data_IF_541943161948
#
_entry.id   IF_541943161948
#
_cell.length_a   1.000
_cell.length_b   1.000
_cell.length_c   1.000
_cell.angle_alpha   90.00
_cell.angle_beta   90.00
_cell.angle_gamma   90.00
#
_symmetry.space_group_name_H-M   'P 1'
#
loop_
_entity.id
_entity.type
_entity.pdbx_description
1 polymer ?
#
# COMPACT_ATOMS: atom_id res chain seq x y z
N UNK A 1 5.01 3.41 6.76
CA UNK A 1 4.78 5.00 5.99
C UNK A 1 3.88 5.50 6.48
N UNK A 2 3.53 6.84 6.90
CA UNK A 2 2.77 7.81 7.00
C UNK A 2 2.15 8.85 6.53
N UNK A 3 0.62 9.59 6.65
CA UNK A 3 0.49 10.93 6.67
C UNK A 3 0.72 11.18 4.63
N UNK A 4 0.30 9.39 4.02
CA UNK A 4 -0.03 9.30 2.49
C UNK A 4 -1.01 10.36 2.19
N UNK A 5 -0.86 11.58 1.35
CA UNK A 5 -2.15 11.91 0.46
C UNK A 5 -1.57 12.05 -1.27
N UNK A 6 -2.48 11.94 -1.31
CA UNK A 6 -2.40 11.90 -3.25
C UNK A 6 -3.62 12.67 -3.48
N UNK A 7 -3.04 13.54 -4.50
CA UNK A 7 -3.63 14.19 -5.20
C UNK A 7 -5.35 13.68 -5.71
N UNK A 8 -6.29 13.88 -6.25
CA UNK A 8 -7.17 12.97 -7.18
C UNK A 8 -6.33 12.48 -8.46
N UNK A 9 -5.51 13.25 -8.97
CA UNK A 9 -4.89 12.91 -10.23
C UNK A 9 -3.80 11.77 -10.08
N UNK A 10 -3.49 11.16 -8.88
CA UNK A 10 -2.41 9.89 -8.59
C UNK A 10 -3.43 8.83 -8.02
N UNK A 11 -4.98 9.09 -7.23
CA UNK A 11 -5.44 8.30 -7.01
C UNK A 11 -5.81 7.19 -7.92
N UNK A 12 -5.66 5.87 -7.28
CA UNK A 12 -6.13 4.39 -8.68
C UNK A 12 -5.12 4.72 -9.71
N UNK A 13 -4.21 5.29 -9.90
CA UNK A 13 -3.78 5.29 -10.83
C UNK A 13 -2.26 4.53 -10.87
N UNK A 14 -1.81 4.06 -12.05
CA UNK A 14 -0.16 3.54 -11.98
C UNK A 14 0.81 4.14 -11.35
N UNK A 15 0.90 5.39 -11.67
CA UNK A 15 1.82 6.34 -10.66
C UNK A 15 1.76 6.12 -9.45
N UNK A 16 0.35 6.52 -8.74
CA UNK A 16 0.20 6.06 -7.00
C UNK A 16 0.32 4.53 -6.47
N UNK A 17 0.45 3.98 -7.59
CA UNK A 17 1.18 2.51 -7.12
C UNK A 17 2.33 2.36 -7.37
N UNK A 18 3.18 2.84 -8.27
CA UNK A 18 4.49 2.97 -8.65
C UNK A 18 5.40 3.75 -7.52
N UNK A 19 4.77 5.06 -6.74
CA UNK A 19 5.33 5.89 -5.45
C UNK A 19 5.17 5.19 -4.42
N UNK A 20 4.91 3.71 -4.08
CA UNK A 20 4.66 3.14 -3.13
C UNK A 20 5.54 1.83 -3.16
N UNK A 21 5.75 1.24 -4.26
CA UNK A 21 6.67 0.27 -4.72
C UNK A 21 8.18 0.45 -4.71
N UNK A 22 8.11 1.93 -5.12
CA UNK A 22 9.79 2.92 -5.19
C UNK A 22 10.24 2.85 -3.46
N UNK A 23 9.19 3.22 -3.05
CA UNK A 23 9.30 3.16 -1.35
C UNK A 23 9.63 1.72 -0.48
N UNK A 24 8.69 0.34 -1.19
CA UNK A 24 9.25 -0.32 -0.23
C UNK A 24 10.30 -1.26 -0.76
N UNK A 25 10.47 -0.74 -2.00
CA UNK A 25 12.18 -1.24 -2.64
C UNK A 25 12.99 -0.51 -2.02
N UNK A 26 12.89 0.84 -1.75
CA UNK A 26 14.16 1.28 -0.77
C UNK A 26 13.97 0.58 0.83
N UNK A 27 12.90 0.64 1.31
CA UNK A 27 13.12 -0.09 2.68
C UNK A 27 13.53 -1.96 2.57
N UNK A 28 13.07 -2.20 1.96
CA UNK A 28 13.59 -3.56 1.89
C UNK A 28 14.89 -3.63 1.52
N UNK A 29 15.43 -2.82 0.33
CA UNK A 29 16.58 -3.39 -0.56
C UNK A 29 18.00 -2.44 -0.45
N UNK A 30 17.67 -1.05 0.33
CA UNK A 30 18.55 -0.38 0.10
C UNK A 30 18.87 -0.49 1.83
N UNK A 31 17.92 -0.12 2.10
CA UNK A 31 17.96 0.25 3.92
C UNK A 31 17.84 -1.16 4.78
N UNK A 32 17.36 -2.19 3.99
CA UNK A 32 17.86 -3.93 4.81
C UNK A 32 16.58 -3.77 6.20
N UNK A 33 15.44 -2.99 6.03
CA UNK A 33 14.73 -2.97 7.13
C UNK A 33 13.91 -4.36 7.28
N UNK A 34 13.60 -4.82 8.41
CA UNK A 34 12.99 -6.08 8.70
C UNK A 34 11.31 -6.05 8.39
N UNK A 35 10.56 -5.07 8.25
CA UNK A 35 9.13 -4.82 8.38
C UNK A 35 8.79 -3.37 7.93
N UNK A 36 8.34 -3.37 7.01
CA UNK A 36 6.97 -2.07 6.44
C UNK A 36 5.74 -2.01 7.15
N UNK A 37 5.02 -0.54 8.05
CA UNK A 37 4.21 -0.92 8.55
C UNK A 37 3.48 0.12 7.59
N UNK A 38 2.25 -0.03 7.72
CA UNK A 38 0.84 0.69 7.45
C UNK A 38 0.16 0.92 8.30
N UNK A 39 -0.67 1.95 8.70
CA UNK A 39 -1.51 2.84 9.72
C UNK A 39 -2.39 3.51 9.19
N UNK A 40 -3.82 2.86 9.45
CA UNK A 40 -4.94 3.81 8.69
C UNK A 40 -6.06 3.98 10.40
N UNK A 41 -6.59 4.62 9.89
CA UNK A 41 -8.22 4.51 11.09
C UNK A 41 -8.81 3.58 10.29
N UNK A 42 -9.68 2.84 11.61
CA UNK A 42 -9.99 1.51 11.04
C UNK A 42 -11.65 1.69 10.22
N UNK A 43 -11.94 3.33 10.27
CA UNK A 43 -12.88 3.50 9.40
C UNK A 43 -13.02 4.22 8.52
N UNK A 44 -11.57 4.15 7.75
CA UNK A 44 -10.57 4.30 6.63
C UNK A 44 -10.24 3.31 5.81
N UNK A 45 -11.65 2.65 5.64
CA UNK A 45 -11.91 1.37 4.44
C UNK A 45 -10.98 1.52 3.12
N UNK A 46 -10.97 2.16 2.36
CA UNK A 46 -10.79 2.72 1.24
C UNK A 46 -8.73 2.91 1.45
N UNK A 47 -7.86 3.30 2.79
CA UNK A 47 -6.39 3.06 3.12
C UNK A 47 -6.38 1.62 3.81
N UNK A 48 -7.37 1.00 4.06
CA UNK A 48 -6.52 -0.57 4.64
C UNK A 48 -6.80 -1.61 3.04
N UNK A 49 -7.95 -0.93 2.28
CA UNK A 49 -7.62 -1.71 0.95
C UNK A 49 -6.65 -1.79 -0.38
N UNK A 50 -6.13 -0.66 0.36
CA UNK A 50 -5.00 -0.01 -0.90
C UNK A 50 -3.86 -1.34 0.05
N UNK A 51 -3.48 -0.89 1.00
CA UNK A 51 -2.82 -1.70 2.04
C UNK A 51 -2.92 -2.59 1.73
N UNK A 52 -3.94 -3.70 1.38
CA UNK A 52 -3.84 -5.11 1.10
C UNK A 52 -3.79 -4.91 -0.10
N UNK A 53 -4.19 -4.17 -0.81
CA UNK A 53 -3.89 -4.60 -2.48
C UNK A 53 -2.45 -4.34 -2.53
N UNK A 54 -1.79 -3.54 -1.96
CA UNK A 54 -0.50 -3.46 -1.98
C UNK A 54 0.37 -4.82 -1.60
N UNK A 55 -0.25 -5.69 -0.97
CA UNK A 55 0.49 -6.70 -0.29
C UNK A 55 1.04 -6.78 1.08
N UNK A 56 0.28 -5.55 1.93
CA UNK A 56 0.14 -6.05 2.87
C UNK A 56 -0.79 -6.39 3.69
N UNK A 57 -0.52 -6.99 4.94
CA UNK A 57 -1.54 -8.55 5.84
C UNK A 57 -1.53 -7.80 7.04
N UNK A 58 -2.99 -7.50 7.47
CA UNK A 58 -3.57 -7.12 8.66
C UNK A 58 -3.08 -8.04 9.54
N UNK A 59 -3.07 -7.03 10.91
CA UNK A 59 -2.68 -7.40 11.97
C UNK A 59 -3.15 -7.17 13.03
N UNK A 60 -4.09 -6.33 13.50
CA UNK A 60 -5.33 -5.96 14.06
C UNK A 60 -5.34 -4.47 14.30
N UNK A 61 -6.27 -4.21 15.34
CA UNK A 61 -6.96 -3.02 15.68
C UNK A 61 -6.54 -2.32 17.13
N UNK A 62 -5.72 -1.29 16.93
CA UNK A 62 -5.80 -1.00 18.97
C UNK A 62 -6.59 -0.28 18.94
N UNK A 63 -7.53 -0.42 19.77
CA UNK A 63 -8.73 -0.03 20.27
C UNK A 63 -8.97 0.98 20.83
N UNK A 64 -9.74 2.63 20.17
CA UNK A 64 -9.36 3.75 21.49
C UNK A 64 -7.62 4.69 21.27
N UNK A 65 -6.98 4.42 20.31
CA UNK A 65 -5.68 4.41 20.45
C UNK A 65 -5.25 5.66 20.50
N UNK A 66 -6.00 6.56 19.17
CA UNK A 66 -6.08 7.82 19.83
C UNK A 66 -7.28 8.90 19.52
N UNK A 67 -7.34 10.06 20.12
CA UNK A 67 -8.32 11.31 19.92
C UNK A 67 -8.25 12.02 18.32
N UNK A 68 -8.80 11.84 17.91
CA UNK A 68 -8.59 13.13 16.50
C UNK A 68 -9.86 13.53 16.20
N UNK A 69 -9.39 14.51 15.99
CA UNK A 69 -10.89 15.76 15.67
C UNK A 69 -12.17 15.23 16.08
N UNK A 70 -11.98 15.89 17.34
CA UNK A 70 -13.32 15.48 17.91
C UNK A 70 -14.10 13.78 18.44
N UNK A 71 -13.04 13.06 18.10
CA UNK A 71 -13.35 11.48 17.99
C UNK A 71 -12.40 10.77 18.20
N UNK A 72 -13.02 9.35 18.85
CA UNK A 72 -12.45 8.35 19.06
C UNK A 72 -12.08 7.73 18.08
N UNK A 73 -10.48 7.44 17.54
CA UNK A 73 -10.02 7.05 16.45
C UNK A 73 -8.95 5.63 16.89
N UNK A 74 -9.80 4.37 16.67
CA UNK A 74 -9.02 3.02 16.39
C UNK A 74 -7.92 2.98 15.00
N UNK A 75 -6.93 1.99 15.72
CA UNK A 75 -6.05 2.57 14.25
C UNK A 75 -5.67 1.02 14.09
N UNK A 76 -6.15 0.53 12.48
CA UNK A 76 -5.70 -0.58 12.39
C UNK A 76 -4.16 -0.71 11.54
N UNK A 77 -3.55 -1.82 11.61
CA UNK A 77 -2.10 -2.05 11.49
C UNK A 77 -1.60 -3.33 10.59
N UNK A 78 -1.04 -2.92 9.69
CA UNK A 78 -0.72 -3.54 8.60
C UNK A 78 0.93 -3.81 8.75
N UNK A 79 1.31 -4.53 8.17
CA UNK A 79 2.73 -5.02 7.65
C UNK A 79 3.04 -5.64 6.30
N UNK A 80 4.76 -5.38 6.21
CA UNK A 80 4.69 -6.33 5.35
C UNK A 80 6.52 -6.59 5.75
N UNK A 81 7.04 -7.40 5.87
CA UNK A 81 8.21 -8.03 5.84
C UNK A 81 9.06 -8.63 4.91
N UNK A 82 9.97 -8.52 5.34
CA UNK A 82 11.40 -9.02 4.47
C UNK A 82 10.89 -9.95 3.64
N UNK A 83 10.51 -11.42 4.09
CA UNK A 83 10.31 -12.54 3.70
C UNK A 83 9.30 -12.68 2.14
N UNK A 84 8.20 -11.61 2.66
CA UNK A 84 6.68 -11.35 2.08
C UNK A 84 7.86 -10.36 0.59
N UNK A 85 8.39 -9.88 0.55
CA UNK A 85 8.81 -8.66 -0.01
C UNK A 85 9.39 -8.86 -1.86
N UNK A 86 9.79 -10.48 -1.60
CA UNK A 86 10.68 -10.77 -2.93
C UNK A 86 9.19 -11.17 -3.86
N UNK A 87 7.86 -11.81 -3.29
CA UNK A 87 6.73 -12.33 -4.14
C UNK A 87 5.74 -10.96 -3.97
N UNK A 88 6.01 -10.68 -3.34
CA UNK A 88 4.80 -9.21 -3.73
C UNK A 88 5.88 -7.83 -4.62
N UNK A 89 6.98 -7.74 -4.51
CA UNK A 89 8.00 -7.12 -5.59
C UNK A 89 7.46 -7.62 -6.93
N UNK A 90 8.25 -8.87 -7.18
CA UNK A 90 7.35 -9.64 -8.62
C UNK A 90 5.77 -9.32 -8.94
N UNK A 91 4.86 -9.41 -8.37
CA UNK A 91 3.76 -9.13 -8.65
C UNK A 91 3.70 -7.76 -9.12
N UNK A 92 4.14 -6.77 -8.05
CA UNK A 92 4.12 -5.00 -8.11
C UNK A 92 4.61 -4.84 -9.37
N UNK A 93 5.96 -5.79 -9.99
CA UNK A 93 6.91 -5.10 -11.60
C UNK A 93 6.12 -5.94 -12.69
N UNK A 94 5.34 -6.65 -12.24
CA UNK A 94 4.46 -7.63 -13.08
C UNK A 94 3.13 -6.50 -13.60
N UNK A 95 2.61 -6.25 -12.53
CA UNK A 95 1.70 -5.33 -12.65
C UNK A 95 2.11 -3.73 -13.71
N UNK A 96 3.06 -3.33 -13.02
CA UNK A 96 3.74 -2.43 -13.48
C UNK A 96 4.33 -1.93 -14.76
N UNK A 97 4.72 -3.08 -15.58
CA UNK A 97 4.73 -3.47 -17.35
C UNK A 97 3.99 -2.49 -17.80
N UNK A 98 4.59 -1.72 -18.52
CA UNK A 98 3.95 -1.13 -19.69
C UNK A 98 2.88 -1.70 -20.14
N UNK A 99 3.29 -3.49 -20.57
CA UNK A 99 2.30 -3.90 -21.33
C UNK A 99 0.94 -4.05 -20.64
N UNK A 100 1.19 -3.97 -19.66
CA UNK A 100 -0.40 -4.28 -18.61
C UNK A 100 -1.30 -3.12 -18.79
N UNK A 101 -0.89 -1.95 -19.34
CA UNK A 101 -2.03 -0.83 -19.83
C UNK A 101 -1.99 -0.26 -21.07
N UNK A 102 -3.20 -0.36 -21.72
CA UNK A 102 -3.37 0.86 -22.71
C UNK A 102 -3.07 1.82 -23.47
N UNK A 103 -3.65 2.53 -23.98
CA UNK A 103 -2.95 4.02 -24.06
C UNK A 103 -3.86 5.24 -23.82
N UNK A 104 -4.56 4.47 -22.92
CA UNK A 104 -5.93 4.75 -22.08
C UNK A 104 -4.95 5.49 -20.32
N UNK A 105 -3.96 4.25 -20.27
CA UNK A 105 -3.52 3.95 -19.07
C UNK A 105 -4.30 3.01 -18.54
N UNK A 106 -5.55 2.20 -18.77
CA UNK A 106 -6.23 1.42 -18.14
C UNK A 106 -5.55 0.13 -17.87
N UNK A 107 -5.47 -0.65 -16.82
CA UNK A 107 -4.82 -1.82 -16.68
C UNK A 107 -5.51 -3.02 -17.59
N UNK A 108 -5.07 -4.06 -17.92
CA UNK A 108 -5.31 -5.43 -18.73
C UNK A 108 -5.58 -6.50 -17.17
N UNK A 109 -4.71 -6.65 -16.75
CA UNK A 109 -4.79 -6.89 -15.52
C UNK A 109 -4.78 -6.63 -14.19
N UNK A 110 -5.55 -6.66 -13.36
CA UNK A 110 -5.29 -5.84 -11.59
C UNK A 110 -4.13 -6.29 -10.93
N UNK A 111 -4.04 -5.36 -10.23
CA UNK A 111 -2.90 -6.13 -8.80
C UNK A 111 -3.59 -6.80 -8.11
N UNK A 112 -4.64 -7.14 -8.15
CA UNK A 112 -5.67 -8.45 -7.17
C UNK A 112 -5.58 -9.80 -8.24
N UNK A 113 -6.10 -9.48 -9.41
CA UNK A 113 -5.67 -11.17 -10.31
C UNK A 113 -4.32 -11.54 -10.63
N UNK A 114 -3.11 -10.56 -10.46
CA UNK A 114 -1.66 -11.12 -9.83
C UNK A 114 -1.35 -11.60 -8.64
#
# INVERSE_FOLDING_TARGET
MGAVTFSPKLRGTRIGTEAQYLLARYVFEELNYRRYEWKCDALNLPSRRAAERLGFIYEGTFRQAVVYKGRTRDMDWLSMIDKDWPKVKDRLETWLRPENFDKNGQQYKSLREL
#
